data_IF_477537666195
#
_entry.id   IF_477537666195
#
_cell.length_a   1.000
_cell.length_b   1.000
_cell.length_c   1.000
_cell.angle_alpha   90.00
_cell.angle_beta   90.00
_cell.angle_gamma   90.00
#
_symmetry.space_group_name_H-M   'P 1'
#
loop_
_entity.id
_entity.type
_entity.pdbx_description
1 polymer ?
#
# COMPACT_ATOMS: atom_id res chain seq x y z
N UNK A 1 -16.45 -8.93 -11.94
CA UNK A 1 -15.90 -9.52 -12.70
C UNK A 1 -14.63 -10.19 -12.71
N UNK A 2 -13.62 -11.15 -12.85
CA UNK A 2 -12.56 -12.10 -12.77
C UNK A 2 -11.75 -11.69 -13.34
N UNK A 3 -10.35 -11.44 -12.31
CA UNK A 3 -8.71 -10.56 -12.69
C UNK A 3 -8.77 -10.88 -14.09
N UNK A 4 -8.72 -12.50 -14.28
CA UNK A 4 -8.12 -12.80 -15.84
C UNK A 4 -8.62 -12.20 -16.72
N UNK A 5 -10.48 -12.07 -16.85
CA UNK A 5 -11.08 -11.32 -17.91
C UNK A 5 -10.75 -10.18 -17.76
N UNK A 6 -10.24 -9.14 -16.58
CA UNK A 6 -9.91 -7.74 -16.58
C UNK A 6 -8.40 -8.13 -17.74
N UNK A 7 -7.47 -9.23 -16.99
CA UNK A 7 -5.69 -8.77 -17.73
C UNK A 7 -5.90 -8.99 -19.20
N UNK A 8 -7.03 -9.99 -20.04
CA UNK A 8 -7.60 -10.17 -21.27
C UNK A 8 -7.94 -8.64 -21.65
N UNK A 9 -8.70 -7.85 -21.44
CA UNK A 9 -9.28 -6.96 -22.07
C UNK A 9 -8.43 -5.99 -22.30
N UNK A 10 -7.43 -5.77 -20.85
CA UNK A 10 -6.46 -4.85 -21.42
C UNK A 10 -4.68 -5.28 -22.37
N UNK A 11 -4.86 -6.62 -22.55
CA UNK A 11 -4.10 -7.45 -23.60
C UNK A 11 -4.60 -7.00 -24.72
N UNK A 12 -6.22 -7.32 -25.17
CA UNK A 12 -6.65 -6.64 -26.14
C UNK A 12 -6.94 -5.17 -26.35
N UNK A 13 -6.66 -4.28 -25.60
CA UNK A 13 -6.74 -2.92 -25.53
C UNK A 13 -7.96 -2.88 -25.45
N UNK A 14 -9.19 -3.04 -25.24
CA UNK A 14 -10.05 -2.96 -25.39
C UNK A 14 -10.62 -2.04 -24.32
N UNK A 15 -11.16 -0.60 -24.79
CA UNK A 15 -11.42 0.10 -23.39
C UNK A 15 -12.22 0.45 -22.66
N UNK A 16 -13.37 -1.04 -22.27
CA UNK A 16 -14.02 -1.54 -21.18
C UNK A 16 -13.27 -2.14 -20.23
N UNK A 17 -11.69 -2.22 -20.56
CA UNK A 17 -10.89 -2.88 -19.16
C UNK A 17 -10.67 -1.64 -18.18
N UNK A 18 -10.87 -0.43 -18.68
CA UNK A 18 -11.11 0.74 -17.96
C UNK A 18 -12.27 0.73 -16.87
N UNK A 19 -13.24 0.59 -17.72
CA UNK A 19 -14.46 0.19 -16.83
C UNK A 19 -14.69 -0.78 -15.79
N UNK A 20 -13.73 -2.09 -15.90
CA UNK A 20 -13.92 -2.95 -15.53
C UNK A 20 -12.71 -3.06 -14.35
N UNK A 21 -11.75 -1.87 -14.05
CA UNK A 21 -10.42 -1.61 -13.33
C UNK A 21 -11.73 -0.71 -12.34
N UNK A 22 -12.47 0.31 -12.33
CA UNK A 22 -12.88 1.42 -11.88
C UNK A 22 -14.02 0.51 -11.14
N UNK A 23 -14.88 -0.34 -11.97
CA UNK A 23 -16.16 -0.95 -11.21
C UNK A 23 -15.48 -1.80 -9.88
N UNK A 24 -14.19 -2.82 -10.26
CA UNK A 24 -13.51 -3.45 -9.16
C UNK A 24 -13.15 -3.36 -8.50
N UNK A 25 -12.35 -1.96 -8.41
CA UNK A 25 -11.10 -1.21 -7.63
C UNK A 25 -11.12 -0.35 -7.36
N UNK A 26 -11.79 0.40 -7.80
CA UNK A 26 -12.20 2.57 -7.46
C UNK A 26 -12.67 2.24 -6.37
N UNK A 27 -13.76 2.20 -5.17
CA UNK A 27 -13.88 2.08 -4.17
C UNK A 27 -12.75 2.42 -3.45
N UNK A 28 -12.12 1.13 -3.36
CA UNK A 28 -10.87 0.77 -2.42
C UNK A 28 -9.34 1.42 -3.26
N UNK A 29 -9.47 1.90 -4.28
CA UNK A 29 -8.11 2.78 -4.56
C UNK A 29 -8.92 4.20 -4.14
N UNK A 30 -9.88 4.78 -4.20
CA UNK A 30 -10.25 5.85 -3.48
C UNK A 30 -9.86 5.94 -1.88
N UNK A 31 -10.03 5.08 -1.31
CA UNK A 31 -9.77 4.62 0.08
C UNK A 31 -8.29 5.19 0.18
N UNK A 32 -7.83 4.21 -0.26
CA UNK A 32 -6.28 4.41 -0.33
C UNK A 32 -5.72 5.39 -0.64
N UNK A 33 -6.21 6.34 -1.90
CA UNK A 33 -5.84 7.81 -1.80
C UNK A 33 -6.57 8.54 -1.13
N UNK A 34 -7.44 8.56 -0.36
CA UNK A 34 -7.88 9.69 0.22
C UNK A 34 -7.24 9.70 1.88
N UNK A 35 -7.38 8.02 2.16
CA UNK A 35 -6.15 8.07 3.48
C UNK A 35 -4.49 8.81 3.60
N UNK A 36 -4.41 8.66 1.96
CA UNK A 36 -2.82 9.39 1.76
C UNK A 36 -2.72 11.07 1.42
N UNK A 37 -3.73 11.21 1.08
CA UNK A 37 -3.80 12.66 0.32
C UNK A 37 -4.55 13.03 1.27
N UNK A 38 -5.92 13.05 1.56
CA UNK A 38 -6.70 13.88 2.25
C UNK A 38 -7.55 14.76 2.01
N UNK A 39 -7.34 14.85 0.11
CA UNK A 39 -7.99 16.14 -0.36
C UNK A 39 -8.86 15.23 -1.51
N UNK A 40 -9.71 15.54 -2.37
CA UNK A 40 -10.76 14.42 -2.91
C UNK A 40 -10.39 14.66 -4.16
N UNK A 41 -10.16 16.15 -4.62
CA UNK A 41 -9.44 16.11 -5.81
C UNK A 41 -8.27 15.40 -6.34
N UNK A 42 -7.03 15.58 -5.09
CA UNK A 42 -5.93 14.53 -5.62
C UNK A 42 -6.21 13.38 -5.77
N UNK A 43 -7.12 12.83 -4.42
CA UNK A 43 -7.11 11.40 -4.42
C UNK A 43 -7.76 10.81 -6.07
N UNK A 44 -8.87 11.46 -6.58
CA UNK A 44 -9.39 11.32 -7.73
C UNK A 44 -8.47 11.19 -9.27
N UNK A 45 -7.49 12.28 -9.14
CA UNK A 45 -6.88 12.47 -10.03
C UNK A 45 -5.59 11.18 -10.12
N UNK A 46 -5.46 10.67 -8.57
CA UNK A 46 -3.99 9.43 -8.82
C UNK A 46 -5.08 8.23 -8.54
N UNK A 47 -6.39 8.23 -8.42
CA UNK A 47 -6.91 6.94 -9.31
C UNK A 47 -6.91 6.91 -10.50
N UNK A 48 -7.24 7.98 -11.04
CA UNK A 48 -6.71 7.67 -12.73
C UNK A 48 -5.84 7.66 -12.97
N UNK A 49 -4.90 8.49 -12.80
CA UNK A 49 -3.57 8.06 -13.26
C UNK A 49 -3.15 6.79 -13.04
N UNK A 50 -3.77 5.63 -11.69
CA UNK A 50 -3.48 4.34 -11.62
C UNK A 50 -3.95 3.44 -12.64
N UNK A 51 -5.55 3.76 -13.20
CA UNK A 51 -5.88 3.27 -14.34
C UNK A 51 -4.91 3.23 -15.41
N UNK A 52 -4.37 4.66 -15.63
CA UNK A 52 -3.71 4.95 -17.13
C UNK A 52 -2.29 4.09 -16.52
N UNK A 53 -1.65 4.12 -15.63
CA UNK A 53 -0.40 3.32 -15.67
C UNK A 53 -0.45 1.49 -15.78
N UNK A 54 -1.46 0.75 -15.35
CA UNK A 54 -1.92 -0.23 -14.93
C UNK A 54 -2.59 -0.60 -16.88
N UNK A 55 -3.26 0.36 -17.47
CA UNK A 55 -3.56 0.24 -18.70
C UNK A 55 -1.79 -0.14 -19.95
N UNK A 56 -0.94 1.18 -19.41
CA UNK A 56 0.44 0.98 -20.07
C UNK A 56 1.38 -0.01 -20.08
N UNK A 57 1.34 -0.87 -19.00
CA UNK A 57 2.01 -1.59 -17.85
C UNK A 57 1.82 -3.12 -18.21
N UNK A 58 0.20 -3.14 -18.84
CA UNK A 58 -0.14 -4.68 -19.33
C UNK A 58 -1.15 -4.32 -20.16
N UNK A 59 -0.53 -5.09 -21.15
CA UNK A 59 0.92 -5.92 -20.96
C UNK A 59 1.79 -4.97 -21.37
N UNK A 60 3.28 -5.21 -21.10
CA UNK A 60 4.25 -6.98 -21.26
C UNK A 60 3.45 -7.14 -19.98
N UNK A 61 3.28 -6.74 -18.67
CA UNK A 61 3.07 -7.11 -17.54
C UNK A 61 1.69 -8.41 -17.22
N UNK A 62 1.87 -9.08 -16.77
CA UNK A 62 1.01 -10.26 -16.26
C UNK A 62 0.71 -10.28 -14.45
N UNK A 63 0.44 -9.25 -13.96
CA UNK A 63 0.24 -9.66 -12.61
C UNK A 63 -0.97 -10.56 -12.23
N UNK A 64 -0.55 -11.21 -11.19
CA UNK A 64 -1.09 -12.00 -10.38
C UNK A 64 -0.76 -12.03 -8.70
N UNK A 65 -1.83 -11.75 -8.21
CA UNK A 65 -2.74 -11.34 -8.36
C UNK A 65 -2.88 -10.05 -8.64
N UNK A 66 -3.95 -9.53 -9.56
CA UNK A 66 -4.01 -8.21 -10.32
C UNK A 66 -4.33 -7.21 -9.24
N UNK A 67 -4.97 -7.55 -8.23
CA UNK A 67 -5.46 -6.61 -7.30
C UNK A 67 -4.21 -6.17 -6.57
N UNK A 68 -3.37 -7.32 -5.96
CA UNK A 68 -2.08 -6.57 -5.71
C UNK A 68 -1.61 -5.63 -6.20
N UNK A 69 -1.36 -5.54 -7.43
CA UNK A 69 -0.92 -4.98 -9.12
C UNK A 69 -1.30 -3.54 -8.37
N UNK A 70 -2.48 -3.22 -8.59
CA UNK A 70 -3.80 -2.64 -8.67
C UNK A 70 -3.34 -1.07 -7.48
N UNK A 71 -3.73 -2.07 -6.84
CA UNK A 71 -3.44 -1.64 -5.24
C UNK A 71 -2.13 -0.92 -5.01
N UNK A 72 -0.88 -2.08 -5.27
CA UNK A 72 0.28 -0.96 -5.19
C UNK A 72 0.79 -0.20 -6.08
N UNK A 73 0.27 -0.14 -7.08
CA UNK A 73 0.58 0.87 -8.31
C UNK A 73 -0.44 2.19 -7.72
N UNK A 74 -1.51 2.56 -7.46
CA UNK A 74 -2.25 3.71 -6.72
C UNK A 74 -1.47 3.97 -5.77
N UNK A 75 -1.27 2.72 -4.76
CA UNK A 75 -0.73 3.49 -3.16
C UNK A 75 0.79 4.82 -3.56
N UNK A 76 1.74 3.81 -4.58
CA UNK A 76 2.72 4.54 -5.21
C UNK A 76 2.74 5.57 -5.54
N UNK A 77 1.87 6.35 -6.60
CA UNK A 77 1.44 7.05 -7.07
C UNK A 77 1.19 8.19 -6.41
N UNK A 78 0.06 7.65 -5.11
CA UNK A 78 -0.56 8.88 -4.12
C UNK A 78 0.49 8.99 -3.36
N UNK A 79 1.32 8.51 -2.91
CA UNK A 79 3.00 9.30 -1.64
C UNK A 79 3.68 9.87 -2.80
N UNK A 80 3.99 9.18 -4.36
CA UNK A 80 4.64 10.39 -4.90
C UNK A 80 3.73 11.57 -5.11
N UNK A 81 2.65 11.52 -5.46
CA UNK A 81 2.33 12.85 -5.17
C UNK A 81 2.20 13.96 -3.66
N UNK A 82 1.60 13.27 -2.65
CA UNK A 82 2.07 13.66 -1.48
C UNK A 82 3.54 14.15 -1.23
N UNK A 83 4.60 13.66 -2.40
CA UNK A 83 5.88 14.02 -1.91
C UNK A 83 6.01 15.45 -2.38
N UNK A 84 5.29 16.05 -3.74
CA UNK A 84 5.12 16.36 -5.07
C UNK A 84 4.81 17.80 -3.56
N UNK A 85 3.20 17.21 -2.95
CA UNK A 85 2.54 18.57 -3.14
C UNK A 85 3.32 19.00 -1.46
N UNK A 86 3.84 18.37 -0.71
CA UNK A 86 4.30 18.74 0.70
C UNK A 86 5.64 19.34 0.12
N UNK A 87 6.88 18.87 -0.49
CA UNK A 87 7.59 19.61 -0.84
C UNK A 87 7.55 21.10 -1.34
N UNK A 88 6.35 21.32 -2.07
CA UNK A 88 5.72 22.50 -2.47
C UNK A 88 4.98 23.33 -1.13
N UNK A 89 4.52 22.95 -0.42
CA UNK A 89 3.85 23.62 1.09
C UNK A 89 4.90 23.63 1.70
N UNK A 90 6.18 23.49 2.37
CA UNK A 90 6.92 22.97 3.22
C UNK A 90 6.18 22.82 4.44
N UNK A 91 5.15 22.51 4.52
CA UNK A 91 4.36 22.27 6.23
C UNK A 91 3.78 20.57 6.36
N UNK A 92 4.36 20.57 7.65
CA UNK A 92 5.20 19.13 8.20
C UNK A 92 3.48 18.13 8.91
N UNK A 93 2.16 18.48 8.18
CA UNK A 93 1.27 18.45 8.64
C UNK A 93 0.29 17.05 8.54
N UNK A 94 1.63 16.25 7.61
CA UNK A 94 0.73 14.86 7.36
C UNK A 94 1.40 13.88 7.99
N UNK A 95 0.68 13.36 8.98
CA UNK A 95 1.06 11.80 9.98
C UNK A 95 0.73 10.76 9.15
N UNK A 96 1.33 10.26 7.77
CA UNK A 96 1.61 9.32 7.04
C UNK A 96 1.83 8.13 7.97
N UNK A 97 1.33 7.03 8.01
CA UNK A 97 1.12 6.09 8.52
C UNK A 97 2.48 4.99 8.45
N UNK A 98 3.37 5.56 7.46
CA UNK A 98 4.80 5.05 6.94
C UNK A 98 5.71 5.74 7.60
N UNK A 99 5.26 6.77 8.11
CA UNK A 99 6.61 7.33 9.48
C UNK A 99 6.58 6.80 10.76
N UNK A 100 5.57 5.80 11.10
CA UNK A 100 5.91 5.17 12.38
C UNK A 100 6.46 3.47 12.14
N UNK A 101 6.64 3.28 10.63
CA UNK A 101 7.86 2.45 10.74
C UNK A 101 9.31 2.56 10.25
N UNK A 102 9.43 4.20 10.06
CA UNK A 102 10.36 4.75 9.74
C UNK A 102 11.63 3.74 10.89
N UNK A 103 11.70 4.07 12.21
CA UNK A 103 12.10 3.37 13.35
C UNK A 103 12.76 1.70 13.02
N UNK A 104 11.58 0.99 11.86
CA UNK A 104 11.44 -0.11 12.16
C UNK A 104 12.13 -0.62 10.59
N UNK A 105 12.03 0.14 9.96
CA UNK A 105 12.56 -0.24 8.29
C UNK A 105 13.59 0.81 7.90
N UNK A 106 14.61 0.39 7.29
CA UNK A 106 15.67 1.57 6.48
C UNK A 106 14.70 1.98 5.64
N UNK A 107 14.96 3.23 5.23
CA UNK A 107 14.15 4.08 4.35
C UNK A 107 14.37 3.81 2.96
N UNK A 108 13.02 3.50 2.47
CA UNK A 108 13.17 2.70 0.81
C UNK A 108 14.05 3.77 0.01
N UNK A 109 15.27 3.09 -0.47
CA UNK A 109 15.56 3.43 -1.49
C UNK A 109 14.36 4.01 -2.44
N UNK A 110 14.44 5.09 -3.14
CA UNK A 110 13.22 5.54 -4.03
C UNK A 110 13.10 4.77 -5.30
N UNK A 111 14.56 3.65 -5.80
CA UNK A 111 14.52 3.05 -6.67
C UNK A 111 14.05 1.64 -6.63
N UNK A 112 13.66 0.94 -7.93
CA UNK A 112 13.06 -0.45 -7.75
C UNK A 112 15.14 -0.98 -7.70
N UNK A 113 15.83 -1.34 -6.67
CA UNK A 113 17.12 -1.78 -6.31
C UNK A 113 17.03 -3.17 -5.85
N UNK A 114 17.82 -3.97 -6.25
CA UNK A 114 17.68 -5.26 -5.68
C UNK A 114 17.72 -5.53 -3.62
N UNK A 115 18.11 -4.35 -3.39
CA UNK A 115 17.93 -4.19 -1.73
C UNK A 115 16.70 -4.32 -1.32
N UNK A 116 15.98 -3.28 -1.83
CA UNK A 116 14.35 -3.22 -1.79
C UNK A 116 13.39 -3.65 -2.14
N UNK A 117 13.46 -5.15 -2.89
CA UNK A 117 13.06 -6.26 -3.16
C UNK A 117 13.38 -7.26 -2.02
N UNK A 118 14.58 -7.64 -2.07
CA UNK A 118 15.33 -8.02 -1.16
C UNK A 118 14.44 -8.19 0.54
N UNK A 119 14.48 -6.70 0.86
CA UNK A 119 13.58 -6.83 1.86
C UNK A 119 11.85 -6.53 1.89
N UNK A 120 11.82 -5.86 0.94
CA UNK A 120 10.17 -6.46 0.55
C UNK A 120 9.71 -8.13 0.97
N UNK A 121 10.82 -8.84 0.48
CA UNK A 121 10.46 -10.33 0.47
C UNK A 121 10.79 -10.75 1.78
N UNK A 122 12.13 -10.54 3.21
CA UNK A 122 11.88 -10.19 4.10
C UNK A 122 11.16 -9.70 5.08
N UNK A 123 10.48 -8.90 4.36
CA UNK A 123 8.85 -8.46 5.28
C UNK A 123 7.81 -9.41 5.19
N UNK A 124 7.52 -9.63 3.81
CA UNK A 124 6.59 -10.94 3.84
C UNK A 124 6.94 -12.10 4.16
N UNK A 125 7.94 -12.71 4.56
CA UNK A 125 8.19 -14.10 5.30
C UNK A 125 8.05 -13.71 6.76
N UNK A 126 8.34 -12.24 7.83
CA UNK A 126 7.73 -12.08 8.49
C UNK A 126 6.55 -11.95 8.97
N UNK A 127 5.65 -11.53 8.10
CA UNK A 127 4.27 -11.20 7.42
C UNK A 127 3.88 -12.65 7.16
N UNK A 128 4.29 -13.50 7.49
CA UNK A 128 3.93 -15.44 7.39
C UNK A 128 4.04 -15.74 8.59
N UNK A 129 4.41 -15.00 9.13
CA UNK A 129 5.49 -15.71 11.04
C UNK A 129 4.01 -15.40 12.01
N UNK A 130 3.59 -14.35 11.54
CA UNK A 130 2.23 -13.20 12.70
C UNK A 130 1.23 -14.44 11.98
N UNK A 131 0.14 -14.04 13.55
CA UNK A 131 -1.17 -14.51 13.41
C UNK A 131 -1.74 -13.71 12.16
N UNK A 132 -3.38 -14.15 11.45
CA UNK A 132 -3.95 -13.93 10.50
C UNK A 132 -4.44 -12.30 10.52
N UNK A 133 -4.93 -12.37 12.20
CA UNK A 133 -5.55 -11.36 12.71
C UNK A 133 -4.21 -9.85 12.99
N UNK A 134 -3.39 -10.13 13.28
CA UNK A 134 -2.01 -9.39 13.03
C UNK A 134 -1.64 -8.71 11.85
N UNK A 135 -1.61 -10.04 10.92
CA UNK A 135 -0.87 -9.55 9.57
C UNK A 135 -1.94 -8.38 8.85
N UNK A 136 -3.46 -9.03 9.28
CA UNK A 136 -4.49 -8.13 8.82
C UNK A 136 -4.43 -6.42 8.92
N UNK A 137 -4.13 -6.61 10.16
CA UNK A 137 -3.87 -5.14 11.05
C UNK A 137 -3.16 -4.31 10.98
N UNK A 138 -1.14 -4.81 10.50
CA UNK A 138 -0.80 -4.61 9.84
C UNK A 138 -0.76 -3.94 8.61
N UNK A 139 -1.14 -5.01 7.66
CA UNK A 139 -1.32 -4.58 6.48
C UNK A 139 -2.66 -3.09 6.00
N UNK A 140 -3.54 -3.55 7.09
CA UNK A 140 -4.56 -2.14 6.49
C UNK A 140 -3.63 -0.78 7.63
N UNK A 141 -3.19 -0.99 8.68
CA UNK A 141 -2.57 0.17 8.17
C UNK A 141 -1.41 0.50 7.95
N UNK A 142 -0.38 -0.34 7.75
CA UNK A 142 0.69 0.47 6.76
C UNK A 142 0.58 0.53 5.29
N UNK A 143 -0.18 -0.80 4.69
CA UNK A 143 -0.60 -0.90 3.12
C UNK A 143 -1.21 -0.08 2.39
N UNK A 144 -2.17 -0.27 3.24
CA UNK A 144 -3.94 0.49 2.74
C UNK A 144 -4.01 1.78 3.54
N UNK A 145 -3.39 2.24 4.74
CA UNK A 145 -3.63 3.71 5.10
C UNK A 145 -4.63 3.58 6.15
N UNK A 146 -5.44 2.77 6.91
CA UNK A 146 -6.66 2.64 7.46
C UNK A 146 -6.16 3.49 8.68
N UNK A 147 -7.24 4.33 9.14
CA UNK A 147 -7.01 4.80 10.54
C UNK A 147 -7.03 3.90 11.46
N UNK A 148 -6.27 3.69 12.38
CA UNK A 148 -6.61 2.83 14.02
C UNK A 148 -8.28 2.49 14.38
N UNK A 149 -8.54 3.40 14.33
CA UNK A 149 -10.18 3.22 14.77
C UNK A 149 -11.39 2.60 13.70
N UNK A 150 -11.04 2.76 12.08
CA UNK A 150 -11.38 2.22 11.53
C UNK A 150 -11.15 0.49 11.58
N UNK A 151 -9.78 0.50 11.69
CA UNK A 151 -9.67 -0.83 11.77
C UNK A 151 -9.90 -1.77 13.50
N UNK A 152 -10.21 -1.11 14.32
CA UNK A 152 -10.59 -1.72 15.67
C UNK A 152 -11.92 -1.77 15.42
N UNK A 153 -12.72 -0.89 15.12
CA UNK A 153 -14.07 -1.25 14.56
C UNK A 153 -14.62 -2.54 13.90
N UNK A 154 -13.57 -2.49 12.63
CA UNK A 154 -14.28 -3.38 12.03
C UNK A 154 -13.56 -5.14 12.24
N UNK A 155 -12.67 -5.02 13.44
CA UNK A 155 -12.02 -6.06 13.83
C UNK A 155 -12.83 -6.50 15.54
N UNK A 156 -13.21 -5.51 15.44
CA UNK A 156 -14.70 -5.76 16.90
C UNK A 156 -13.08 -5.35 17.89
N UNK A 157 -12.68 -4.84 17.93
CA UNK A 157 -11.44 -3.89 19.31
C UNK A 157 -11.21 -3.25 19.51
N UNK A 158 -10.86 -2.76 20.66
CA UNK A 158 -10.97 -1.17 21.21
C UNK A 158 -9.78 -0.77 20.76
N UNK A 159 -9.71 0.48 20.10
CA UNK A 159 -9.04 1.16 19.54
C UNK A 159 -6.97 1.49 20.64
N UNK A 160 -7.08 1.69 21.69
CA UNK A 160 -5.99 1.11 22.32
C UNK A 160 -5.06 -0.57 22.23
N UNK A 161 -6.01 -1.35 22.31
CA UNK A 161 -6.10 -3.15 21.97
C UNK A 161 -5.25 -2.57 20.52
N UNK A 162 -6.00 -2.25 19.70
CA UNK A 162 -5.19 -2.29 18.27
C UNK A 162 -4.39 -1.69 18.48
N UNK A 163 -3.52 -0.05 19.16
CA UNK A 163 -2.93 0.28 19.09
C UNK A 163 -1.33 0.00 19.01
N UNK A 164 -1.59 -0.70 20.63
CA UNK A 164 -0.68 -2.05 21.29
C UNK A 164 -0.59 -3.10 20.69
N UNK A 165 -1.17 -3.98 19.95
CA UNK A 165 -0.97 -4.62 19.10
C UNK A 165 -0.27 -4.11 17.91
N UNK A 166 -0.51 -3.29 17.13
CA UNK A 166 0.56 -2.70 16.16
C UNK A 166 2.15 -2.39 16.28
N UNK A 167 1.66 -1.63 17.57
CA UNK A 167 3.70 -1.74 18.11
C UNK A 167 4.04 -2.79 18.07
N UNK A 168 3.52 -3.56 19.32
CA UNK A 168 4.30 -5.09 19.35
C UNK A 168 4.20 -6.04 17.87
N UNK A 169 3.99 -5.71 16.79
CA UNK A 169 4.06 -6.32 15.49
C UNK A 169 5.26 -5.17 14.99
N UNK A 170 5.30 -4.16 14.83
CA UNK A 170 6.58 -3.21 14.92
C UNK A 170 7.80 -3.88 15.52
N UNK A 171 7.87 -3.81 16.67
CA UNK A 171 8.58 -4.71 17.64
C UNK A 171 9.70 -5.54 17.09
N UNK A 172 8.07 -6.98 16.70
CA UNK A 172 9.06 -8.23 16.41
C UNK A 172 9.18 -7.80 14.73
N UNK A 173 8.23 -6.93 14.19
CA UNK A 173 9.38 -6.76 12.17
C UNK A 173 10.57 -6.51 12.39
N UNK A 174 10.93 -4.93 13.50
CA UNK A 174 12.22 -4.53 13.64
C UNK A 174 13.18 -5.93 13.98
N UNK A 175 13.11 -6.32 14.86
CA UNK A 175 14.14 -7.68 15.76
C UNK A 175 14.27 -8.98 14.62
N UNK A 176 13.11 -9.34 13.84
CA UNK A 176 12.89 -9.61 12.28
C UNK A 176 14.00 -9.43 11.57
N UNK A 177 14.22 -7.71 11.00
CA UNK A 177 15.12 -7.23 9.63
C UNK A 177 16.44 -7.29 10.50
N UNK A 178 16.54 -6.85 11.96
CA UNK A 178 17.82 -7.16 12.28
C UNK A 178 18.60 -8.04 11.60
N UNK A 179 17.99 -9.42 12.72
CA UNK A 179 18.48 -10.81 12.61
C UNK A 179 18.49 -11.26 11.20
N UNK A 180 18.34 -10.56 9.92
CA UNK A 180 18.66 -10.65 8.72
C UNK A 180 19.30 -10.00 8.32
N UNK A 181 20.05 -8.83 8.94
CA UNK A 181 20.84 -8.40 8.35
C UNK A 181 20.23 -6.81 8.01
N UNK A 182 19.22 -6.23 7.80
CA UNK A 182 18.30 -5.28 6.96
C UNK A 182 18.86 -4.04 8.03
N UNK A 183 18.69 -3.81 9.33
CA UNK A 183 18.63 -3.00 10.10
C UNK A 183 19.88 -3.39 11.30
N UNK A 184 20.27 -2.30 11.66
CA UNK A 184 21.78 -2.14 12.64
C UNK A 184 20.86 -2.53 14.16
N UNK A 185 21.36 -2.95 15.38
CA UNK A 185 21.25 -2.78 16.49
C UNK A 185 20.53 -1.66 17.00
#
# INVERSE_FOLDING_TARGET
MDDQKIIKLLWQRAESAIEALAKKFGNRLMSIAMNILGVHQDAEESVNDTYLAVWNTVPPKKPDPLAGYVYATGRNISLDRLKYITAEKRDGRYDVPIDELANCIPAPALEETVEARELGLAINRFLGTVSADNRTLFLRRYWFGDSVQAIAKDLGLRENAASVRLGRIRMQLREHLIKEGYVDE
#
